data_IF_420835772333
#
_entry.id   IF_420835772333
#
_cell.length_a   1.000
_cell.length_b   1.000
_cell.length_c   1.000
_cell.angle_alpha   90.00
_cell.angle_beta   90.00
_cell.angle_gamma   90.00
#
_symmetry.space_group_name_H-M   'P 1'
#
loop_
_entity.id
_entity.type
_entity.pdbx_description
1 polymer ?
#
# COMPACT_ATOMS: atom_id res chain seq x y z
N UNK A 1 1.06 46.86 71.45
CA UNK A 1 2.30 48.12 71.17
C UNK A 1 3.83 47.62 70.34
N UNK A 2 3.65 47.37 69.13
CA UNK A 2 5.09 46.60 69.06
C UNK A 2 6.11 47.60 69.19
N UNK A 3 7.26 47.45 69.72
CA UNK A 3 8.18 48.00 70.24
C UNK A 3 9.14 48.09 68.62
N UNK A 4 9.16 48.47 67.42
CA UNK A 4 9.90 48.59 66.64
C UNK A 4 11.35 49.19 67.44
N UNK A 5 12.29 48.28 66.95
CA UNK A 5 13.98 48.59 67.43
C UNK A 5 14.54 48.80 66.20
N UNK A 6 15.14 50.20 66.60
CA UNK A 6 16.01 50.66 65.39
C UNK A 6 16.60 49.75 64.38
N UNK A 7 17.28 48.97 64.69
CA UNK A 7 17.66 47.71 63.81
C UNK A 7 16.63 46.99 62.60
N UNK A 8 15.33 46.94 62.97
CA UNK A 8 14.17 46.72 62.28
C UNK A 8 13.97 47.59 60.86
N UNK A 9 13.81 49.27 61.57
CA UNK A 9 13.58 49.72 60.85
C UNK A 9 14.83 50.04 59.35
N UNK A 10 15.87 49.78 60.09
CA UNK A 10 17.04 49.88 59.30
C UNK A 10 17.10 48.75 57.77
N UNK A 11 16.61 47.81 58.54
CA UNK A 11 16.53 46.11 57.58
C UNK A 11 15.18 46.50 56.83
N UNK A 12 13.94 46.74 57.18
CA UNK A 12 12.93 47.23 56.18
C UNK A 12 13.51 47.80 55.43
N UNK A 13 14.04 49.39 55.48
CA UNK A 13 14.75 50.19 54.66
C UNK A 13 15.63 49.74 53.41
N UNK A 14 16.23 49.00 54.16
CA UNK A 14 17.28 47.86 52.84
C UNK A 14 16.67 46.90 52.14
N UNK A 15 15.66 46.65 52.77
CA UNK A 15 14.91 45.27 52.29
C UNK A 15 14.10 46.44 50.95
N UNK A 16 13.35 47.30 51.14
CA UNK A 16 12.66 48.10 50.34
C UNK A 16 14.27 48.51 49.30
N UNK A 17 14.92 49.23 49.54
CA UNK A 17 16.01 49.77 48.58
C UNK A 17 16.51 48.52 47.89
N UNK A 18 16.39 47.07 48.26
CA UNK A 18 17.18 46.12 47.28
C UNK A 18 15.21 45.97 46.37
N UNK A 19 14.34 45.90 46.55
CA UNK A 19 13.01 45.87 46.07
C UNK A 19 12.70 46.89 45.00
N UNK A 20 13.68 47.82 44.66
CA UNK A 20 13.32 49.02 43.64
C UNK A 20 14.30 49.38 43.09
N UNK A 21 15.96 48.24 43.58
CA UNK A 21 17.02 48.51 42.22
C UNK A 21 16.48 47.00 41.47
N UNK A 22 16.02 46.29 42.11
CA UNK A 22 15.22 44.85 41.09
C UNK A 22 14.48 45.15 40.67
N UNK A 23 13.46 46.15 40.51
CA UNK A 23 12.80 46.67 39.69
C UNK A 23 12.88 47.35 38.38
N UNK A 24 13.71 48.28 38.49
CA UNK A 24 14.33 49.54 37.75
C UNK A 24 15.53 48.94 36.65
N UNK A 25 15.89 47.84 36.43
CA UNK A 25 16.63 47.12 35.33
C UNK A 25 16.02 45.83 34.47
N UNK A 26 15.25 46.09 33.55
CA UNK A 26 14.61 45.42 32.67
C UNK A 26 14.71 46.69 31.51
N UNK A 27 16.06 46.80 30.83
CA UNK A 27 16.34 47.38 29.42
C UNK A 27 14.81 46.83 28.52
N UNK A 28 14.48 47.62 27.62
CA UNK A 28 13.18 47.38 26.83
C UNK A 28 14.15 46.54 25.83
N UNK A 29 13.73 45.64 25.36
CA UNK A 29 13.92 44.79 24.00
C UNK A 29 14.38 45.70 23.21
N UNK A 30 13.24 46.28 22.85
CA UNK A 30 12.79 47.19 21.67
C UNK A 30 11.97 48.66 21.86
N UNK A 31 12.24 49.16 21.18
CA UNK A 31 11.40 50.51 20.82
C UNK A 31 10.49 50.46 19.58
N UNK A 32 11.22 49.68 18.46
CA UNK A 32 10.04 49.96 17.68
C UNK A 32 10.02 48.45 16.68
N UNK A 33 9.16 48.28 16.60
CA UNK A 33 8.85 47.05 15.79
C UNK A 33 10.14 46.50 14.66
N UNK A 34 10.84 47.77 14.06
CA UNK A 34 12.26 47.13 13.37
C UNK A 34 13.48 46.57 14.41
N UNK A 35 13.08 46.49 15.77
CA UNK A 35 14.34 46.25 16.61
C UNK A 35 14.06 45.07 16.74
N UNK A 36 12.94 44.37 16.36
CA UNK A 36 12.30 42.94 16.98
C UNK A 36 13.12 41.88 15.67
N UNK A 37 13.79 40.92 15.84
CA UNK A 37 14.21 40.11 15.20
C UNK A 37 12.96 39.53 14.40
N UNK A 38 13.06 39.51 13.10
CA UNK A 38 12.33 39.11 12.33
C UNK A 38 12.01 37.04 12.33
N UNK A 39 10.62 36.73 12.62
CA UNK A 39 10.54 35.89 12.49
C UNK A 39 10.00 34.96 11.39
N UNK A 40 10.22 34.22 11.01
CA UNK A 40 8.86 33.41 9.28
C UNK A 40 7.36 33.38 9.77
N UNK A 41 6.69 33.96 8.67
CA UNK A 41 5.52 33.93 8.73
C UNK A 41 5.06 34.44 10.14
N UNK A 42 5.23 35.75 10.87
CA UNK A 42 4.95 36.49 11.93
C UNK A 42 5.59 37.84 12.19
N UNK A 43 4.39 38.82 12.24
CA UNK A 43 4.12 40.14 12.42
C UNK A 43 4.49 40.71 13.48
N UNK A 44 6.11 41.15 13.63
CA UNK A 44 6.27 41.55 14.74
C UNK A 44 5.96 43.27 15.44
N UNK A 45 5.92 43.33 16.40
CA UNK A 45 5.53 44.79 17.16
C UNK A 45 6.53 44.62 17.95
N UNK A 46 6.69 45.98 18.48
CA UNK A 46 7.12 46.59 19.76
C UNK A 46 5.78 46.96 20.83
N UNK A 47 5.86 46.13 21.97
CA UNK A 47 4.53 46.18 22.78
C UNK A 47 5.07 46.19 23.86
N UNK A 48 5.28 47.42 24.96
CA UNK A 48 5.35 47.83 26.40
C UNK A 48 7.13 47.48 26.37
N UNK A 49 8.02 47.57 25.61
CA UNK A 49 9.73 47.76 25.35
C UNK A 49 9.82 45.73 25.09
N UNK A 50 8.58 45.44 25.03
CA UNK A 50 8.86 43.44 24.29
C UNK A 50 8.37 43.51 23.19
N UNK A 51 9.38 42.99 22.34
CA UNK A 51 8.50 42.42 20.92
C UNK A 51 7.87 41.03 21.62
N UNK A 52 6.54 41.23 20.78
CA UNK A 52 5.44 41.14 20.12
C UNK A 52 5.56 40.23 18.86
N UNK A 53 5.17 38.68 19.07
CA UNK A 53 4.79 38.27 17.19
C UNK A 53 3.34 37.65 17.24
N UNK A 54 2.87 38.52 16.12
CA UNK A 54 1.31 37.78 15.65
C UNK A 54 1.53 36.76 14.71
N UNK A 55 1.22 35.88 14.50
CA UNK A 55 1.47 34.79 13.36
C UNK A 55 0.50 35.57 12.09
N UNK A 56 1.76 35.48 11.06
CA UNK A 56 0.85 36.01 9.50
C UNK A 56 0.07 35.13 8.72
N UNK A 57 -1.35 35.81 8.21
CA UNK A 57 -2.10 34.99 7.78
C UNK A 57 -2.10 34.60 6.57
N UNK A 58 -2.18 33.13 6.15
CA UNK A 58 -1.82 32.66 5.07
C UNK A 58 -0.41 32.87 4.95
N UNK A 59 0.34 32.02 5.64
CA UNK A 59 1.95 31.83 5.67
C UNK A 59 2.31 31.05 6.57
N UNK A 60 3.36 29.75 5.60
CA UNK A 60 3.55 28.82 6.09
C UNK A 60 4.74 28.56 6.79
N UNK A 61 4.48 28.42 8.52
CA UNK A 61 5.26 28.42 9.42
C UNK A 61 4.97 29.11 10.56
N UNK A 62 3.42 29.85 10.72
CA UNK A 62 3.20 30.50 11.77
C UNK A 62 2.37 29.23 12.50
N UNK A 63 2.83 28.25 12.58
CA UNK A 63 1.96 27.10 14.22
C UNK A 63 0.46 27.32 13.56
N UNK A 64 -0.46 28.14 12.84
CA UNK A 64 -1.60 28.00 12.68
C UNK A 64 -2.33 26.86 11.10
N UNK A 65 -2.62 26.50 11.47
CA UNK A 65 -3.40 25.63 10.35
C UNK A 65 -4.16 26.19 9.62
N UNK A 66 -4.53 26.81 8.31
CA UNK A 66 -5.37 27.88 7.63
C UNK A 66 -5.63 27.09 6.11
N UNK A 67 -7.03 27.30 6.04
CA UNK A 67 -7.32 26.55 4.72
C UNK A 67 -6.44 26.36 3.60
N UNK A 68 -6.01 27.76 3.31
CA UNK A 68 -4.90 28.36 2.19
C UNK A 68 -3.57 28.63 2.85
N UNK A 69 -2.24 28.80 2.83
CA UNK A 69 -1.51 28.46 3.09
C UNK A 69 -0.42 28.92 2.26
N UNK A 70 0.35 30.03 2.08
CA UNK A 70 1.20 30.79 0.54
C UNK A 70 0.40 30.53 -0.58
N UNK A 71 -0.86 30.47 -0.98
CA UNK A 71 -1.35 30.92 -1.95
C UNK A 71 -1.76 29.02 -2.27
N UNK A 72 -1.46 27.97 -1.69
CA UNK A 72 -1.31 26.58 -1.76
C UNK A 72 -2.68 26.11 -0.69
N UNK A 73 -3.13 25.17 -1.02
CA UNK A 73 -4.30 24.22 -0.37
C UNK A 73 -3.15 24.35 1.32
N UNK A 74 -4.14 24.49 2.53
CA UNK A 74 -3.13 24.17 3.54
C UNK A 74 -3.22 22.86 4.04
N UNK A 75 -2.03 22.17 4.08
CA UNK A 75 -1.83 20.25 4.21
C UNK A 75 -0.77 19.99 4.39
N UNK A 76 -0.51 19.01 5.25
CA UNK A 76 1.15 18.38 5.38
C UNK A 76 2.00 17.87 3.91
N UNK A 77 1.48 18.41 2.88
CA UNK A 77 1.58 18.52 1.67
C UNK A 77 2.83 19.75 1.16
N UNK A 78 1.66 20.50 1.42
CA UNK A 78 2.10 21.97 0.98
C UNK A 78 2.79 22.96 2.17
N UNK A 79 2.79 22.66 3.06
CA UNK A 79 3.24 23.49 4.16
C UNK A 79 3.20 22.19 5.75
N UNK A 80 4.35 21.49 5.52
CA UNK A 80 4.73 20.64 6.58
C UNK A 80 5.27 21.19 7.93
N UNK A 81 5.37 22.51 7.98
CA UNK A 81 5.77 23.51 9.18
C UNK A 81 4.76 23.39 10.18
N UNK A 82 3.17 23.66 9.64
CA UNK A 82 2.65 23.75 10.24
C UNK A 82 1.37 22.55 10.46
N UNK A 83 1.65 22.13 9.70
CA UNK A 83 0.21 20.78 9.64
C UNK A 83 1.26 19.40 9.95
N UNK A 84 2.37 19.37 9.91
CA UNK A 84 3.70 17.84 10.09
C UNK A 84 3.76 17.68 8.28
N UNK A 85 4.78 16.50 8.59
CA UNK A 85 4.89 15.91 7.43
C UNK A 85 4.17 14.71 7.02
N UNK A 86 4.31 14.67 5.61
CA UNK A 86 3.39 13.41 4.78
C UNK A 86 4.22 12.41 4.78
N UNK A 87 4.89 11.91 5.51
CA UNK A 87 5.76 10.67 5.86
C UNK A 87 5.65 9.71 6.89
N UNK A 88 6.35 8.38 6.83
CA UNK A 88 5.85 7.53 7.55
C UNK A 88 4.97 6.20 6.90
N UNK A 89 5.76 4.84 7.53
CA UNK A 89 5.40 3.53 7.30
C UNK A 89 3.99 3.91 7.80
N UNK A 90 2.48 3.13 6.90
CA UNK A 90 1.75 3.00 7.13
C UNK A 90 1.68 1.63 8.71
N UNK A 91 0.28 1.60 9.31
CA UNK A 91 0.92 0.65 10.23
C UNK A 91 -0.29 -0.28 10.55
N UNK A 92 -0.06 -1.52 10.47
CA UNK A 92 -0.62 -2.70 10.33
C UNK A 92 -1.27 -3.27 11.84
N UNK A 93 -2.06 -3.88 12.07
CA UNK A 93 -1.97 -4.68 13.16
C UNK A 93 -1.74 -6.15 13.40
N UNK A 94 -0.98 -6.58 14.12
CA UNK A 94 -0.66 -7.92 13.99
C UNK A 94 -1.11 -8.45 15.47
N UNK A 95 -2.57 -9.28 15.74
CA UNK A 95 -2.95 -9.17 17.00
C UNK A 95 -3.32 -8.03 17.94
N UNK A 96 -2.40 -7.92 18.99
CA UNK A 96 -2.47 -7.26 19.74
C UNK A 96 -1.49 -5.45 19.68
N UNK A 97 -0.69 -5.63 18.49
CA UNK A 97 0.11 -4.91 18.56
C UNK A 97 0.39 -4.21 16.69
N UNK A 98 0.71 -3.21 16.92
CA UNK A 98 0.57 -2.20 15.64
C UNK A 98 2.58 -2.13 15.10
N UNK A 99 2.73 -2.63 14.16
CA UNK A 99 3.70 -2.92 13.16
C UNK A 99 3.82 -1.74 12.10
N UNK A 100 4.89 -1.19 11.58
CA UNK A 100 5.44 -0.86 10.47
C UNK A 100 4.80 -1.77 8.94
N UNK A 101 3.99 -1.18 8.03
CA UNK A 101 3.70 -1.89 7.34
C UNK A 101 5.17 -1.62 6.25
N UNK A 102 5.90 -2.58 5.34
CA UNK A 102 6.73 -3.31 4.88
C UNK A 102 6.68 -2.02 3.45
N UNK A 103 5.47 -2.10 2.67
CA UNK A 103 5.52 -1.16 1.51
C UNK A 103 4.34 0.08 1.65
N UNK A 104 3.05 -0.32 2.26
CA UNK A 104 2.45 1.24 2.26
C UNK A 104 3.44 2.05 3.15
N UNK A 105 3.16 3.53 2.33
CA UNK A 105 3.70 4.81 3.54
C UNK A 105 2.81 5.91 2.76
N UNK A 106 2.73 6.56 3.90
CA UNK A 106 2.43 7.89 3.68
C UNK A 106 3.28 9.05 2.68
N UNK A 107 2.89 9.02 1.59
CA UNK A 107 3.25 10.47 0.45
C UNK A 107 2.74 11.31 0.08
N UNK A 108 2.91 12.50 -0.89
CA UNK A 108 2.71 13.66 -1.08
C UNK A 108 2.15 13.29 -2.54
N UNK A 109 0.84 12.99 -3.03
CA UNK A 109 0.95 12.92 -4.59
C UNK A 109 0.58 13.52 -5.19
N UNK A 110 0.67 13.35 -6.50
CA UNK A 110 1.48 14.60 -7.59
C UNK A 110 0.36 15.52 -7.07
N UNK A 111 -0.93 15.18 -6.95
CA UNK A 111 -2.15 16.57 -6.51
C UNK A 111 -1.99 16.99 -4.97
N UNK A 112 -0.51 17.25 -4.59
CA UNK A 112 -0.12 17.72 -3.23
C UNK A 112 -1.16 17.71 -2.00
N UNK A 113 -2.00 16.00 -1.76
CA UNK A 113 -2.64 15.31 -1.60
C UNK A 113 -1.74 14.27 -0.24
N UNK A 114 -2.11 14.08 1.14
CA UNK A 114 -1.24 13.38 1.79
C UNK A 114 -2.06 11.79 1.86
N UNK A 115 -1.37 11.18 1.13
CA UNK A 115 -2.18 9.81 0.61
C UNK A 115 -1.41 8.83 1.48
N UNK A 116 -2.49 6.99 1.18
CA UNK A 116 -1.69 6.00 2.11
C UNK A 116 -1.58 5.41 0.48
N UNK A 117 -0.54 4.76 0.68
CA UNK A 117 -0.29 3.97 -0.77
C UNK A 117 1.87 3.51 -1.06
N UNK A 118 1.50 2.88 -2.11
CA UNK A 118 2.80 2.12 -2.56
C UNK A 118 3.92 2.83 -3.28
N UNK A 119 4.36 3.15 -2.94
CA UNK A 119 5.50 4.34 -4.26
C UNK A 119 5.88 3.60 -5.50
N UNK A 120 5.79 4.29 -6.59
CA UNK A 120 6.21 3.14 -8.13
C UNK A 120 7.59 2.68 -7.80
N UNK A 121 8.37 3.34 -7.07
CA UNK A 121 9.98 2.77 -7.23
C UNK A 121 9.82 1.53 -6.69
N UNK A 122 8.77 1.28 -5.48
CA UNK A 122 8.77 0.06 -4.64
C UNK A 122 8.11 -1.04 -5.40
N UNK A 123 7.49 -0.93 -6.55
CA UNK A 123 6.84 -1.87 -7.20
C UNK A 123 7.49 -2.38 -7.98
N UNK A 124 8.00 -3.96 -8.30
CA UNK A 124 8.39 -4.65 -9.30
C UNK A 124 7.51 -5.76 -9.49
N UNK A 125 7.67 -6.17 -11.24
CA UNK A 125 6.56 -7.21 -11.40
C UNK A 125 7.67 -8.42 -10.44
N UNK A 126 6.58 -9.67 -10.36
CA UNK A 126 6.83 -10.57 -10.27
C UNK A 126 6.85 -11.45 -11.73
N UNK A 127 7.40 -12.69 -11.45
CA UNK A 127 6.83 -13.43 -12.47
C UNK A 127 7.50 -15.45 -11.84
N UNK A 128 6.01 -15.95 -12.18
CA UNK A 128 5.93 -17.43 -12.10
C UNK A 128 6.34 -18.39 -12.95
N UNK A 129 6.94 -19.35 -13.10
CA UNK A 129 6.69 -20.46 -14.17
C UNK A 129 6.24 -21.66 -13.52
N UNK A 130 5.12 -22.14 -14.03
CA UNK A 130 4.62 -23.55 -13.40
C UNK A 130 4.10 -24.85 -14.57
N UNK A 131 4.23 -25.57 -14.63
CA UNK A 131 4.41 -26.94 -14.88
C UNK A 131 3.16 -27.78 -15.31
N UNK A 132 1.97 -27.84 -16.39
CA UNK A 132 1.51 -28.41 -16.38
C UNK A 132 1.75 -29.78 -17.23
N UNK A 133 1.76 -31.00 -16.53
CA UNK A 133 2.01 -32.61 -16.71
C UNK A 133 0.81 -33.43 -16.96
N UNK A 134 0.06 -33.56 -18.10
CA UNK A 134 -1.06 -34.69 -17.74
C UNK A 134 -0.41 -35.99 -18.28
N UNK A 135 0.71 -36.38 -18.73
CA UNK A 135 0.74 -37.88 -19.30
C UNK A 135 0.11 -37.38 -20.98
N UNK A 136 -1.00 -37.00 -21.34
CA UNK A 136 -0.99 -36.56 -22.58
C UNK A 136 -1.22 -35.22 -23.28
N UNK A 137 -0.60 -33.99 -22.73
CA UNK A 137 -0.33 -32.69 -23.24
C UNK A 137 0.89 -32.32 -22.14
N UNK A 138 1.91 -31.92 -21.85
CA UNK A 138 2.29 -30.59 -21.42
C UNK A 138 2.62 -29.29 -21.68
N UNK A 139 1.87 -28.39 -20.73
CA UNK A 139 1.75 -26.60 -20.62
C UNK A 139 2.74 -26.09 -19.89
N UNK A 140 3.34 -25.13 -20.05
CA UNK A 140 3.45 -24.25 -19.00
C UNK A 140 2.93 -22.88 -19.20
N UNK A 141 2.48 -22.30 -17.58
CA UNK A 141 1.88 -21.49 -17.48
C UNK A 141 2.96 -20.65 -16.83
N UNK A 142 2.82 -19.12 -17.47
CA UNK A 142 3.62 -17.93 -16.70
C UNK A 142 2.33 -16.79 -15.63
N UNK A 143 2.15 -17.00 -14.34
CA UNK A 143 1.94 -16.09 -14.16
C UNK A 143 2.41 -14.83 -13.71
N UNK A 144 1.39 -13.65 -13.83
CA UNK A 144 2.80 -12.21 -13.88
C UNK A 144 1.44 -11.03 -13.03
N UNK A 145 2.43 -10.50 -11.63
CA UNK A 145 1.92 -9.56 -11.12
C UNK A 145 3.02 -8.98 -10.42
N UNK A 146 2.00 -7.81 -10.40
CA UNK A 146 2.84 -6.25 -9.60
C UNK A 146 3.26 -6.76 -8.10
N UNK A 147 4.41 -6.79 -7.19
CA UNK A 147 4.77 -6.77 -5.72
C UNK A 147 5.06 -5.13 -5.20
N UNK A 148 4.45 -4.89 -4.30
CA UNK A 148 3.24 -5.50 -3.65
C UNK A 148 1.92 -4.87 -4.56
N UNK A 149 1.38 -5.66 -4.57
CA UNK A 149 -0.23 -6.43 -5.24
C UNK A 149 -1.33 -5.25 -4.93
N UNK A 150 -1.78 -4.48 -5.50
CA UNK A 150 -2.72 -3.01 -5.33
C UNK A 150 -4.15 -3.95 -5.67
N UNK A 151 -4.91 -4.36 -4.48
CA UNK A 151 -6.08 -4.97 -5.06
C UNK A 151 -7.28 -3.85 -6.00
N UNK A 152 -6.90 -2.85 -5.58
CA UNK A 152 -7.91 -1.67 -6.12
C UNK A 152 -7.72 -1.86 -8.20
N UNK A 153 -6.34 -1.91 -8.61
CA UNK A 153 -6.00 -2.07 -10.13
C UNK A 153 -5.20 -2.55 -10.67
N UNK A 154 -4.59 -3.57 -9.80
CA UNK A 154 -3.71 -4.30 -10.66
C UNK A 154 -4.44 -5.27 -10.97
N UNK A 155 -3.60 -6.30 -11.65
CA UNK A 155 -4.63 -7.82 -12.26
C UNK A 155 -3.31 -8.90 -12.72
N UNK A 156 -3.98 -9.72 -12.18
CA UNK A 156 -2.89 -11.18 -12.74
C UNK A 156 -2.48 -11.58 -14.47
N UNK A 157 -1.65 -11.33 -14.71
CA UNK A 157 -1.66 -12.33 -16.02
C UNK A 157 -0.73 -13.32 -16.29
N UNK A 158 -2.43 -14.30 -16.91
CA UNK A 158 -1.79 -15.58 -17.40
C UNK A 158 -1.09 -16.13 -18.48
N UNK A 159 -0.14 -16.49 -19.06
CA UNK A 159 0.21 -16.99 -19.64
C UNK A 159 0.18 -18.56 -20.26
N UNK A 160 -0.15 -19.19 -20.89
CA UNK A 160 -0.19 -20.90 -21.19
C UNK A 160 0.16 -21.21 -22.61
N UNK A 161 0.94 -21.54 -22.41
CA UNK A 161 2.27 -22.47 -23.61
C UNK A 161 1.74 -23.85 -23.88
N UNK A 162 1.82 -24.81 -24.82
CA UNK A 162 1.13 -25.56 -25.16
C UNK A 162 2.80 -26.15 -25.44
N UNK A 163 3.47 -26.80 -24.63
CA UNK A 163 4.97 -27.40 -24.83
C UNK A 163 5.12 -28.62 -25.78
N UNK A 164 4.33 -29.76 -25.25
CA UNK A 164 4.64 -31.02 -25.95
C UNK A 164 3.12 -31.70 -26.17
N UNK A 165 2.80 -32.63 -27.06
CA UNK A 165 1.58 -33.66 -26.91
C UNK A 165 2.23 -35.03 -27.35
N UNK A 166 1.07 -36.09 -26.26
CA UNK A 166 0.72 -37.05 -26.09
C UNK A 166 0.85 -37.45 -27.73
N UNK A 167 0.86 -38.90 -28.48
CA UNK A 167 0.15 -39.71 -29.54
C UNK A 167 -0.91 -39.56 -29.21
N UNK A 168 -1.74 -40.00 -28.14
CA UNK A 168 -2.88 -40.25 -28.18
C UNK A 168 -3.67 -39.07 -27.96
N UNK A 169 -3.42 -37.66 -27.65
CA UNK A 169 -4.18 -36.76 -27.65
C UNK A 169 -4.54 -36.22 -29.02
N UNK A 170 -6.28 -35.62 -28.61
CA UNK A 170 -6.96 -35.23 -29.50
C UNK A 170 -7.06 -33.95 -29.38
N UNK A 171 -6.28 -32.98 -30.13
CA UNK A 171 -7.01 -31.28 -30.15
C UNK A 171 -8.01 -30.54 -30.79
N UNK A 172 -8.83 -29.47 -30.47
CA UNK A 172 -7.78 -28.50 -29.55
C UNK A 172 -8.08 -29.35 -28.02
N UNK A 173 -7.13 -27.92 -27.11
CA UNK A 173 -7.32 -28.19 -25.83
C UNK A 173 -8.12 -27.04 -25.22
N UNK A 174 -9.71 -26.91 -25.38
CA UNK A 174 -10.14 -26.09 -24.66
C UNK A 174 -9.75 -25.48 -23.02
N UNK A 175 -9.40 -24.11 -22.82
CA UNK A 175 -9.62 -23.77 -21.73
C UNK A 175 -10.78 -22.57 -21.29
N UNK A 176 -11.42 -23.56 -19.99
CA UNK A 176 -13.20 -23.24 -19.73
C UNK A 176 -13.18 -21.85 -18.47
N UNK A 177 -12.32 -22.29 -17.92
CA UNK A 177 -12.08 -20.89 -16.53
C UNK A 177 -10.80 -20.84 -15.56
N UNK A 178 -10.88 -19.57 -15.16
CA UNK A 178 -9.46 -19.42 -14.16
C UNK A 178 -10.08 -19.17 -12.69
N UNK A 179 -9.59 -19.31 -11.83
CA UNK A 179 -9.81 -18.95 -10.75
C UNK A 179 -8.37 -18.85 -9.79
N UNK A 180 -8.61 -17.50 -8.80
CA UNK A 180 -7.49 -16.82 -7.52
C UNK A 180 -8.29 -16.91 -6.47
N UNK A 181 -7.48 -18.41 -5.80
CA UNK A 181 -7.27 -18.57 -4.39
C UNK A 181 -6.68 -17.54 -3.91
N UNK A 182 -7.19 -17.13 -2.40
CA UNK A 182 -5.80 -16.42 -2.07
C UNK A 182 -5.80 -16.63 -0.42
N UNK A 183 -5.03 -17.16 0.26
CA UNK A 183 -4.54 -17.55 1.84
C UNK A 183 -3.75 -16.07 2.39
N UNK A 184 -4.88 -15.92 3.78
CA UNK A 184 -3.84 -14.60 4.26
C UNK A 184 -3.85 -15.53 5.91
N UNK A 185 -2.27 -15.00 6.24
CA UNK A 185 -2.06 -15.02 7.99
C UNK A 185 -3.21 -15.12 8.60
N UNK A 186 -4.20 -13.83 8.54
CA UNK A 186 -5.89 -13.88 9.27
C UNK A 186 -6.94 -14.89 9.39
N UNK A 187 -6.57 -15.43 7.69
CA UNK A 187 -7.72 -16.32 7.44
C UNK A 187 -7.17 -17.75 7.87
N UNK A 188 -8.97 -18.26 7.99
CA UNK A 188 -8.67 -19.77 8.25
C UNK A 188 -8.79 -20.39 6.94
N UNK A 189 -9.21 -20.22 5.85
CA UNK A 189 -9.25 -20.37 5.07
C UNK A 189 -9.79 -20.11 3.32
N UNK A 190 -8.60 -20.64 2.58
CA UNK A 190 -8.60 -19.93 1.47
C UNK A 190 -9.58 -19.16 0.82
N UNK A 191 -9.50 -18.24 0.43
CA UNK A 191 -10.92 -17.72 -0.13
C UNK A 191 -10.71 -17.03 -1.56
N UNK A 192 -11.53 -17.43 -2.52
CA UNK A 192 -11.82 -17.20 -4.02
C UNK A 192 -11.98 -15.03 -3.71
N UNK A 193 -10.91 -15.23 -4.45
CA UNK A 193 -10.40 -13.26 -5.04
C UNK A 193 -11.07 -12.99 -6.35
N UNK A 194 -10.72 -14.21 -7.39
CA UNK A 194 -11.49 -13.90 -8.62
C UNK A 194 -11.57 -15.09 -9.45
N UNK A 195 -12.57 -14.97 -10.32
CA UNK A 195 -12.79 -15.86 -10.95
C UNK A 195 -13.19 -15.47 -12.47
N UNK A 196 -12.89 -16.16 -13.61
CA UNK A 196 -13.13 -15.55 -14.84
C UNK A 196 -13.11 -16.94 -15.79
N UNK A 197 -14.34 -17.05 -16.35
CA UNK A 197 -14.72 -17.72 -17.48
C UNK A 197 -13.70 -17.53 -18.77
N UNK A 198 -13.10 -18.40 -19.31
CA UNK A 198 -12.52 -18.53 -20.51
C UNK A 198 -13.02 -19.13 -21.74
N UNK A 199 -13.12 -18.59 -23.16
CA UNK A 199 -13.37 -19.17 -24.04
C UNK A 199 -11.98 -18.91 -24.92
N UNK A 200 -10.90 -20.18 -24.69
CA UNK A 200 -9.78 -19.76 -25.53
C UNK A 200 -9.29 -21.68 -25.63
N UNK A 201 -8.76 -21.78 -26.97
CA UNK A 201 -8.39 -22.88 -27.75
C UNK A 201 -6.61 -22.65 -27.47
N UNK A 202 -6.12 -24.10 -27.61
CA UNK A 202 -4.68 -24.63 -27.74
C UNK A 202 -4.65 -25.64 -28.33
N UNK A 203 -4.50 -25.13 -30.18
CA UNK A 203 -4.73 -25.85 -30.74
C UNK A 203 -3.24 -26.97 -31.71
N UNK A 204 -2.34 -26.24 -30.68
CA UNK A 204 -0.81 -26.72 -31.32
C UNK A 204 0.31 -26.66 -30.36
N UNK A 205 0.94 -27.73 -30.72
CA UNK A 205 2.62 -27.06 -29.74
C UNK A 205 3.19 -25.69 -30.04
N UNK A 206 3.28 -24.98 -29.48
CA UNK A 206 3.77 -23.58 -29.48
C UNK A 206 2.23 -22.16 -29.02
N UNK A 207 1.28 -22.68 -29.04
CA UNK A 207 0.14 -22.04 -29.03
C UNK A 207 0.19 -21.73 -27.56
N UNK A 208 -0.38 -20.47 -27.46
CA UNK A 208 -0.31 -19.39 -26.12
C UNK A 208 -1.63 -18.98 -26.48
N UNK A 209 -1.97 -19.27 -24.73
CA UNK A 209 -3.42 -18.21 -24.48
C UNK A 209 -3.00 -17.27 -23.23
N UNK A 210 -3.61 -15.92 -23.28
CA UNK A 210 -3.34 -14.94 -22.21
C UNK A 210 -4.56 -14.45 -21.88
N UNK A 211 -4.42 -14.59 -20.54
CA UNK A 211 -5.78 -14.02 -19.26
C UNK A 211 -5.24 -13.12 -18.32
N UNK A 212 -6.06 -12.07 -18.76
CA UNK A 212 -5.88 -11.08 -17.30
C UNK A 212 -7.01 -11.20 -16.27
N UNK A 213 -6.79 -11.31 -15.09
CA UNK A 213 -7.86 -11.17 -14.00
C UNK A 213 -7.58 -10.30 -12.78
N UNK A 214 -8.16 -8.76 -13.19
CA UNK A 214 -8.45 -8.37 -12.06
C UNK A 214 -9.11 -8.58 -10.75
N UNK A 215 -8.95 -8.35 -9.33
CA UNK A 215 -9.57 -8.84 -8.31
C UNK A 215 -11.07 -8.72 -8.25
N UNK A 216 -12.03 -9.63 -9.06
CA UNK A 216 -13.36 -9.01 -9.26
C UNK A 216 -14.26 -9.27 -8.05
N UNK A 217 -13.73 -10.18 -6.75
CA UNK A 217 -14.76 -10.95 -6.14
C UNK A 217 -14.34 -9.88 -4.96
N UNK A 218 -15.42 -9.14 -4.19
CA UNK A 218 -15.88 -8.53 -2.94
C UNK A 218 -14.55 -8.87 -1.91
N UNK A 219 -13.68 -9.54 -1.74
CA UNK A 219 -12.59 -9.74 -0.93
C UNK A 219 -12.16 -8.16 -0.07
N UNK A 220 -12.11 -7.99 1.18
CA UNK A 220 -11.87 -7.04 1.93
C UNK A 220 -10.82 -7.50 2.40
N UNK A 221 -9.47 -6.15 2.23
CA UNK A 221 -8.62 -6.48 3.18
C UNK A 221 -8.79 -6.11 4.42
N UNK A 222 -8.59 -6.69 5.76
CA UNK A 222 -8.55 -6.45 7.16
C UNK A 222 -7.83 -5.69 7.24
N UNK A 223 -6.06 -5.45 6.61
CA UNK A 223 -5.66 -4.53 7.00
C UNK A 223 -4.81 -3.27 5.98
N UNK A 224 -4.28 -2.85 6.02
CA UNK A 224 -3.89 -2.00 4.67
C UNK A 224 -2.97 -2.17 3.94
N UNK A 225 -2.10 -3.20 4.58
CA UNK A 225 -1.15 -4.54 3.76
C UNK A 225 -1.22 -5.59 4.14
N UNK A 226 -1.38 -6.38 3.79
CA UNK A 226 -1.66 -7.84 4.03
C UNK A 226 -0.90 -9.03 3.55
N UNK A 227 -0.16 -9.67 4.28
CA UNK A 227 0.47 -11.13 3.54
C UNK A 227 0.49 -12.01 3.91
N UNK A 228 0.24 -12.79 2.97
CA UNK A 228 -0.28 -14.12 2.22
C UNK A 228 0.14 -14.44 1.10
N UNK A 229 -0.64 -16.00 0.22
CA UNK A 229 -0.18 -16.16 -0.35
C UNK A 229 -1.78 -16.51 -1.41
N UNK A 230 -1.17 -16.59 -3.23
CA UNK A 230 -1.94 -16.67 -3.89
C UNK A 230 -2.02 -17.92 -4.30
N UNK A 231 -2.65 -18.95 -5.08
CA UNK A 231 -3.11 -20.13 -5.62
C UNK A 231 -4.24 -19.73 -6.83
N UNK A 232 -3.36 -20.36 -8.29
CA UNK A 232 -4.57 -20.26 -9.25
C UNK A 232 -4.73 -21.53 -9.60
N UNK A 233 -5.79 -21.61 -10.10
CA UNK A 233 -6.59 -23.04 -10.95
C UNK A 233 -6.40 -22.87 -12.42
N UNK A 234 -6.85 -23.49 -12.67
CA UNK A 234 -7.38 -23.40 -14.63
C UNK A 234 -7.92 -24.54 -15.10
N UNK A 235 -9.43 -24.85 -15.06
CA UNK A 235 -10.06 -25.95 -15.66
C UNK A 235 -10.04 -25.82 -17.06
N UNK A 236 -10.01 -27.36 -17.32
CA UNK A 236 -9.38 -27.26 -19.20
C UNK A 236 -10.08 -28.74 -19.44
N UNK A 237 -11.07 -28.55 -20.97
CA UNK A 237 -11.02 -29.88 -21.78
C UNK A 237 -10.00 -29.97 -22.87
N UNK A 238 -9.94 -31.20 -23.00
CA UNK A 238 -9.80 -32.17 -24.07
C UNK A 238 -9.89 -33.21 -24.43
N UNK A 239 -9.54 -33.78 -25.48
CA UNK A 239 -10.25 -35.21 -26.06
C UNK A 239 -9.07 -36.33 -26.27
N UNK A 240 -8.98 -37.36 -25.89
CA UNK A 240 -7.62 -38.51 -25.99
C UNK A 240 -8.70 -39.55 -26.62
N UNK A 241 -7.84 -40.78 -27.52
CA UNK A 241 -7.73 -41.46 -27.90
C UNK A 241 -7.44 -42.91 -26.96
N UNK A 242 -8.55 -43.70 -26.71
CA UNK A 242 -8.36 -44.59 -25.95
C UNK A 242 -8.56 -46.16 -26.60
N UNK A 243 -8.08 -47.46 -26.15
CA UNK A 243 -8.68 -48.72 -26.50
C UNK A 243 -9.94 -49.18 -25.99
N UNK A 244 -11.12 -49.47 -27.14
CA UNK A 244 -12.07 -49.89 -26.61
C UNK A 244 -12.61 -51.18 -26.94
N UNK A 245 -11.69 -51.96 -27.89
CA UNK A 245 -11.60 -53.25 -27.95
C UNK A 245 -10.73 -53.36 -29.44
N UNK A 246 -10.76 -54.57 -29.39
CA UNK A 246 -9.49 -55.24 -30.62
C UNK A 246 -10.80 -56.04 -31.63
N UNK A 247 -10.39 -55.33 -32.97
CA UNK A 247 -11.17 -56.05 -34.10
C UNK A 247 -10.67 -57.55 -34.18
N UNK A 248 -11.14 -58.69 -34.92
CA UNK A 248 -10.82 -60.15 -35.35
C UNK A 248 -9.75 -59.81 -35.69
N UNK A 249 -8.57 -58.85 -36.89
CA UNK A 249 -7.29 -58.91 -36.73
C UNK A 249 -6.34 -58.77 -35.86
N UNK A 250 -6.85 -58.46 -33.99
CA UNK A 250 -5.70 -58.17 -33.54
C UNK A 250 -5.60 -56.64 -33.01
N UNK A 251 -6.26 -55.78 -34.37
CA UNK A 251 -5.84 -54.35 -34.19
C UNK A 251 -6.84 -53.91 -32.84
N UNK A 252 -6.06 -53.20 -31.96
CA UNK A 252 -7.06 -52.29 -31.51
C UNK A 252 -8.09 -51.09 -31.75
N UNK A 253 -9.32 -51.06 -31.21
CA UNK A 253 -10.49 -50.38 -32.00
C UNK A 253 -10.55 -49.09 -31.24
N UNK A 254 -10.05 -48.15 -31.28
CA UNK A 254 -10.31 -46.47 -30.84
C UNK A 254 -11.68 -45.81 -30.52
N UNK A 255 -11.69 -45.35 -29.03
CA UNK A 255 -12.99 -44.24 -29.45
C UNK A 255 -12.07 -42.83 -28.57
N UNK A 256 -12.86 -41.90 -28.86
CA UNK A 256 -12.74 -40.66 -28.53
C UNK A 256 -13.15 -40.24 -27.21
N UNK A 257 -12.29 -39.68 -25.92
CA UNK A 257 -13.22 -40.15 -24.80
C UNK A 257 -12.37 -38.21 -24.21
N UNK A 258 -13.65 -37.53 -23.62
CA UNK A 258 -13.50 -36.10 -23.31
C UNK A 258 -13.23 -36.22 -21.63
N UNK A 259 -12.02 -35.49 -21.74
CA UNK A 259 -12.00 -35.71 -20.63
C UNK A 259 -11.88 -34.03 -19.77
N UNK A 260 -12.17 -33.92 -18.69
CA UNK A 260 -12.34 -32.40 -17.75
C UNK A 260 -11.33 -32.68 -16.72
N UNK A 261 -10.67 -31.76 -16.56
CA UNK A 261 -9.47 -31.78 -16.18
C UNK A 261 -9.30 -30.01 -15.06
N UNK A 262 -8.57 -29.99 -13.89
CA UNK A 262 -7.97 -28.89 -13.33
C UNK A 262 -6.97 -28.92 -12.93
N UNK A 263 -6.16 -27.67 -13.30
CA UNK A 263 -5.00 -27.70 -12.89
C UNK A 263 -4.87 -26.94 -11.96
N UNK A 264 -4.29 -27.03 -10.55
CA UNK A 264 -3.91 -25.85 -9.50
C UNK A 264 -2.48 -25.83 -9.37
N UNK A 265 -1.82 -24.65 -9.55
CA UNK A 265 -0.79 -24.46 -8.99
C UNK A 265 -0.20 -24.51 -7.92
N UNK A 266 1.29 -24.49 -7.54
CA UNK A 266 1.83 -24.08 -6.22
C UNK A 266 1.19 -23.29 -5.64
N UNK A 267 1.06 -22.64 -4.26
CA UNK A 267 1.08 -21.63 -3.50
C UNK A 267 2.33 -20.30 -4.24
N UNK A 268 1.81 -19.23 -4.16
CA UNK A 268 3.00 -18.10 -4.67
C UNK A 268 2.78 -16.92 -3.57
N UNK A 269 3.64 -16.30 -2.80
CA UNK A 269 3.78 -15.12 -1.92
C UNK A 269 3.46 -14.26 -2.18
N UNK A 270 2.41 -13.48 -2.08
CA UNK A 270 2.06 -11.97 -2.29
C UNK A 270 1.54 -11.06 -1.07
N UNK A 271 1.47 -9.85 -1.01
CA UNK A 271 1.67 -9.22 -0.70
C UNK A 271 0.62 -7.75 -1.12
N UNK A 272 -0.70 -7.95 -0.33
CA UNK A 272 -2.17 -7.22 -1.03
C UNK A 272 -2.10 -6.11 -0.16
N UNK A 273 -2.15 -4.64 -0.96
CA UNK A 273 -2.47 -3.67 -0.19
C UNK A 273 -4.03 -2.94 -0.86
N UNK A 274 -4.76 -2.02 -0.62
CA UNK A 274 -5.62 -1.15 -1.51
C UNK A 274 -5.38 0.28 -1.38
N UNK A 275 -4.92 0.87 -2.63
CA UNK A 275 -4.63 2.11 -2.30
C UNK A 275 -5.98 2.87 -2.14
N UNK A 276 -6.07 3.81 -1.39
CA UNK A 276 -7.23 4.70 -0.70
C UNK A 276 -7.46 5.55 -2.24
#
# INVERSE_FOLDING_TARGET
MIKINKSHVLLIALFAATLIVISGCAKPECRTSADCTPKTCSLSRCDSGKCAYAPQSSCCGNQVKESVESGKPGNQCTCPSDYGKCEGNGKIKIGSREEDAQYVKYYCSADNQCVLGVEKKDVAPQNFLDLINTGFFKASSVIKYDKPFDAGKDTFEFTITLDDIGKDLILPIFLTKSKILYSSEYARAEQLIAEKGIDSVLNGVGDKSSISMPMTLSYKSQEIEEIGSIRYSIDYTYKKQVASGRKPSGENIYTNETVRATFTAPVKPIFLFRSS
#
